data_IF_889046610182
#
_entry.id   IF_889046610182
#
_cell.length_a   1.000
_cell.length_b   1.000
_cell.length_c   1.000
_cell.angle_alpha   90.00
_cell.angle_beta   90.00
_cell.angle_gamma   90.00
#
_symmetry.space_group_name_H-M   'P 1'
#
loop_
_entity.id
_entity.type
_entity.pdbx_description
1 polymer ?
#
# COMPACT_ATOMS: atom_id res chain seq x y z
N UNK A 1 -57.62 25.76 -0.77
CA UNK A 1 -56.42 25.71 -0.86
C UNK A 1 -55.36 25.59 0.18
N UNK A 2 -56.36 25.22 1.59
CA UNK A 2 -55.26 24.84 2.68
C UNK A 2 -55.12 23.61 3.10
N UNK A 3 -55.26 22.72 2.60
CA UNK A 3 -54.78 20.94 2.84
C UNK A 3 -53.02 20.52 2.83
N UNK A 4 -52.30 21.35 1.90
CA UNK A 4 -50.95 20.94 1.68
C UNK A 4 -50.22 21.91 2.94
N UNK A 5 -50.66 22.66 3.37
CA UNK A 5 -49.22 23.78 4.92
C UNK A 5 -49.42 22.78 6.07
N UNK A 6 -50.39 22.25 6.31
CA UNK A 6 -50.19 21.21 7.74
C UNK A 6 -48.70 20.36 7.30
N UNK A 7 -48.46 20.35 6.29
CA UNK A 7 -46.96 18.99 6.20
C UNK A 7 -45.82 19.78 5.91
N UNK A 8 -45.62 20.96 5.15
CA UNK A 8 -44.89 21.95 4.90
C UNK A 8 -43.87 22.37 6.24
N UNK A 9 -45.13 22.98 7.03
CA UNK A 9 -44.78 23.70 8.68
C UNK A 9 -43.44 22.64 9.18
N UNK A 10 -43.95 21.69 9.24
CA UNK A 10 -43.17 20.86 10.40
C UNK A 10 -41.84 20.20 9.58
N UNK A 11 -42.19 20.08 8.30
CA UNK A 11 -40.44 19.83 7.49
C UNK A 11 -39.84 21.14 7.74
N UNK A 12 -39.98 22.33 7.02
CA UNK A 12 -39.65 23.73 7.26
C UNK A 12 -38.59 23.54 8.66
N UNK A 13 -39.60 23.56 10.24
CA UNK A 13 -39.07 23.72 11.88
C UNK A 13 -37.87 22.56 12.06
N UNK A 14 -37.88 21.03 11.47
CA UNK A 14 -37.14 20.36 11.68
C UNK A 14 -35.86 20.65 10.65
N UNK A 15 -36.10 21.13 9.48
CA UNK A 15 -34.69 21.32 8.49
C UNK A 15 -33.81 22.06 9.72
N UNK A 16 -34.60 23.51 9.92
CA UNK A 16 -34.45 24.73 10.76
C UNK A 16 -33.69 24.18 11.87
N UNK A 17 -34.11 23.65 12.47
CA UNK A 17 -33.64 22.66 14.16
C UNK A 17 -32.21 22.22 13.52
N UNK A 18 -31.68 21.51 12.40
CA UNK A 18 -30.79 20.43 11.75
C UNK A 18 -29.29 21.80 11.42
N UNK A 19 -30.00 23.16 11.50
CA UNK A 19 -28.85 24.40 10.72
C UNK A 19 -28.79 25.40 12.29
N UNK A 20 -29.14 24.52 13.08
CA UNK A 20 -28.32 25.59 14.33
C UNK A 20 -27.08 24.96 14.29
N UNK A 21 -26.12 25.55 14.34
CA UNK A 21 -24.63 25.27 15.38
C UNK A 21 -24.14 25.77 16.62
N UNK A 22 -25.17 23.94 17.16
CA UNK A 22 -24.63 24.18 19.04
C UNK A 22 -23.04 24.59 18.86
N UNK A 23 -22.41 25.36 18.99
CA UNK A 23 -21.20 25.01 19.18
C UNK A 23 -21.39 25.41 20.79
N UNK A 24 -21.94 24.73 21.82
CA UNK A 24 -21.26 24.85 22.96
C UNK A 24 -19.65 24.96 23.77
N UNK A 25 -19.26 26.38 23.42
CA UNK A 25 -18.01 26.86 23.99
C UNK A 25 -18.47 28.31 24.68
N UNK A 26 -18.37 28.41 25.88
CA UNK A 26 -18.22 29.61 27.31
C UNK A 26 -17.28 30.25 26.67
N UNK A 27 -17.22 31.58 26.33
CA UNK A 27 -16.26 32.26 27.15
C UNK A 27 -16.82 34.00 26.15
N UNK A 28 -16.66 34.85 26.85
CA UNK A 28 -16.97 36.28 27.39
C UNK A 28 -16.89 36.80 26.16
N UNK A 29 -17.67 38.39 26.35
CA UNK A 29 -16.97 39.70 25.41
C UNK A 29 -17.37 39.41 23.91
N UNK A 30 -17.45 40.96 23.83
CA UNK A 30 -18.30 41.46 22.19
C UNK A 30 -16.82 42.20 21.62
N UNK A 31 -16.79 41.88 20.21
CA UNK A 31 -15.69 42.88 19.83
C UNK A 31 -15.21 41.99 18.41
N UNK A 32 -15.70 41.69 17.55
CA UNK A 32 -15.51 41.36 16.08
C UNK A 32 -15.84 42.01 14.88
N UNK A 33 -14.52 42.66 14.54
CA UNK A 33 -14.91 43.13 13.69
C UNK A 33 -15.04 42.81 12.10
N UNK A 34 -15.19 43.02 11.15
CA UNK A 34 -15.32 42.46 10.16
C UNK A 34 -14.06 41.60 9.31
N UNK A 35 -12.80 41.45 9.70
CA UNK A 35 -12.06 41.03 9.35
C UNK A 35 -11.95 39.62 10.14
N UNK A 36 -11.98 39.45 10.88
CA UNK A 36 -11.95 38.31 12.14
C UNK A 36 -13.39 36.91 11.67
N UNK A 37 -14.72 37.82 10.77
CA UNK A 37 -15.57 37.01 10.74
C UNK A 37 -15.08 36.33 9.29
N UNK A 38 -14.32 36.74 8.06
CA UNK A 38 -13.72 36.19 7.03
C UNK A 38 -12.59 34.82 7.53
N UNK A 39 -12.05 35.04 8.48
CA UNK A 39 -11.33 33.92 9.11
C UNK A 39 -12.31 32.78 9.53
N UNK A 40 -13.32 32.98 10.11
CA UNK A 40 -13.97 31.81 11.08
C UNK A 40 -15.16 31.28 9.59
N UNK A 41 -15.33 31.99 8.41
CA UNK A 41 -15.59 31.37 6.84
C UNK A 41 -14.81 30.90 6.14
N UNK A 42 -13.54 30.59 6.19
CA UNK A 42 -12.10 30.67 5.29
C UNK A 42 -12.57 30.93 4.39
N UNK A 43 -12.46 32.19 4.16
CA UNK A 43 -12.75 32.95 2.51
C UNK A 43 -11.91 33.92 2.37
N UNK A 44 -10.61 33.70 3.18
CA UNK A 44 -9.31 34.69 3.62
C UNK A 44 -7.95 33.91 2.70
N UNK A 45 -8.20 33.75 1.43
CA UNK A 45 -7.03 33.21 0.21
C UNK A 45 -7.49 31.79 -0.18
N UNK A 46 -8.54 31.07 -0.37
CA UNK A 46 -8.55 29.96 -0.79
C UNK A 46 -8.95 30.00 -2.84
N UNK A 47 -8.45 29.73 -3.41
CA UNK A 47 -8.51 29.75 -4.72
C UNK A 47 -10.12 29.12 -5.05
N UNK A 48 -10.51 29.99 -6.45
CA UNK A 48 -11.87 30.18 -6.71
C UNK A 48 -12.20 28.89 -6.79
N UNK A 49 -11.47 28.23 -7.80
CA UNK A 49 -12.02 26.48 -8.03
C UNK A 49 -12.28 25.55 -6.69
N UNK A 50 -11.78 25.87 -5.31
CA UNK A 50 -11.89 24.81 -3.92
C UNK A 50 -13.38 25.41 -3.87
N UNK A 51 -13.14 26.82 -3.89
CA UNK A 51 -14.88 27.66 -3.14
C UNK A 51 -15.86 27.04 -4.03
N UNK A 52 -15.79 26.55 -5.35
CA UNK A 52 -17.22 25.89 -6.02
C UNK A 52 -17.14 24.45 -5.91
N UNK A 53 -15.89 23.81 -5.72
CA UNK A 53 -16.10 22.83 -5.31
C UNK A 53 -16.85 22.42 -3.83
N UNK A 54 -16.24 23.11 -2.89
CA UNK A 54 -16.89 23.42 -1.73
C UNK A 54 -18.48 23.53 -1.65
N UNK A 55 -19.39 24.22 -2.55
CA UNK A 55 -20.04 24.75 -2.79
C UNK A 55 -21.21 23.32 -3.42
N UNK A 56 -20.69 22.86 -4.99
CA UNK A 56 -21.15 21.67 -5.49
C UNK A 56 -21.30 20.84 -3.98
N UNK A 57 -20.51 20.14 -3.60
CA UNK A 57 -20.25 19.18 -2.66
C UNK A 57 -21.80 19.38 -1.74
N UNK A 58 -21.69 20.48 -0.63
CA UNK A 58 -22.95 20.89 -0.10
C UNK A 58 -23.85 19.88 -0.79
N UNK A 59 -24.28 21.17 -2.35
CA UNK A 59 -25.83 21.13 -3.16
C UNK A 59 -25.82 19.06 -3.25
N UNK A 60 -24.69 18.24 -3.49
CA UNK A 60 -25.13 17.35 -3.93
C UNK A 60 -25.06 16.19 -2.34
N UNK A 61 -24.36 16.61 -1.18
CA UNK A 61 -24.79 16.06 -0.08
C UNK A 61 -26.50 16.33 0.30
N UNK A 62 -26.65 17.37 0.57
CA UNK A 62 -28.42 17.85 0.73
C UNK A 62 -29.06 16.89 -0.09
N UNK A 63 -29.08 16.97 -1.75
CA UNK A 63 -29.33 16.26 -2.67
C UNK A 63 -29.51 14.65 -2.51
N UNK A 64 -28.60 14.18 -1.74
CA UNK A 64 -28.39 13.02 -1.57
C UNK A 64 -29.66 12.71 -0.28
N UNK A 65 -29.50 12.96 0.62
CA UNK A 65 -30.06 13.44 1.42
C UNK A 65 -31.74 13.08 1.64
N UNK A 66 -31.87 14.17 0.54
CA UNK A 66 -33.13 14.21 0.27
C UNK A 66 -33.54 13.01 -0.63
N UNK A 67 -33.37 12.72 -1.32
CA UNK A 67 -33.13 11.30 -2.14
C UNK A 67 -33.80 10.19 -1.29
N UNK A 68 -32.85 10.09 -0.36
CA UNK A 68 -32.95 9.38 1.01
C UNK A 68 -34.72 9.28 1.64
N UNK A 69 -34.80 10.58 1.74
CA UNK A 69 -36.35 11.14 2.48
C UNK A 69 -37.89 10.42 1.20
N UNK A 70 -37.46 10.93 0.20
CA UNK A 70 -38.28 10.56 -0.87
C UNK A 70 -38.68 9.39 -0.80
N UNK A 71 -37.54 8.14 -0.65
CA UNK A 71 -37.37 6.50 -0.77
C UNK A 71 -38.41 5.59 0.44
N UNK A 72 -37.45 6.80 1.61
CA UNK A 72 -38.26 6.57 2.62
C UNK A 72 -40.04 6.49 2.51
N UNK A 73 -40.17 7.90 2.54
CA UNK A 73 -41.50 8.17 2.14
C UNK A 73 -42.53 7.49 1.22
N UNK A 74 -41.69 7.18 -0.05
CA UNK A 74 -42.53 5.96 -0.86
C UNK A 74 -42.61 4.30 -0.72
N UNK A 75 -41.30 4.25 0.22
CA UNK A 75 -41.34 2.92 0.76
C UNK A 75 -42.82 2.68 1.78
N UNK A 76 -43.07 3.90 3.25
CA UNK A 76 -44.18 4.15 3.75
C UNK A 76 -45.71 4.04 2.95
N UNK A 77 -45.66 4.73 2.14
CA UNK A 77 -47.13 4.90 0.91
C UNK A 77 -47.40 3.71 0.74
N UNK A 78 -46.16 3.18 0.10
CA UNK A 78 -46.56 1.31 -0.74
C UNK A 78 -46.90 0.59 0.08
N UNK A 79 -46.17 0.65 1.52
CA UNK A 79 -47.07 -0.73 3.10
C UNK A 79 -48.76 0.20 3.24
N UNK A 80 -48.35 1.69 3.52
CA UNK A 80 -49.74 1.86 3.53
C UNK A 80 -51.07 2.05 2.35
N UNK A 81 -51.19 1.13 1.57
CA UNK A 81 -51.70 1.24 0.46
C UNK A 81 -52.52 0.68 0.32
N UNK A 82 -52.92 -0.36 1.16
CA UNK A 82 -54.20 -1.01 1.22
C UNK A 82 -55.00 -2.14 0.26
N UNK A 83 -54.12 -2.03 -0.80
CA UNK A 83 -54.67 -3.03 -1.82
C UNK A 83 -54.76 -2.04 -2.93
N UNK A 84 -54.91 -0.36 -2.51
CA UNK A 84 -55.46 0.40 -3.67
C UNK A 84 -54.65 0.52 -4.88
N UNK A 85 -54.63 0.20 -5.80
CA UNK A 85 -53.88 -0.05 -7.20
C UNK A 85 -53.63 1.66 -7.42
N UNK A 86 -54.00 2.97 -7.17
CA UNK A 86 -53.30 4.07 -7.85
C UNK A 86 -52.40 4.63 -6.59
N UNK A 87 -52.26 4.04 -5.09
CA UNK A 87 -51.41 4.35 -4.65
C UNK A 87 -50.15 3.62 -4.91
N UNK A 88 -50.40 2.53 -5.00
CA UNK A 88 -49.29 1.73 -5.33
C UNK A 88 -48.12 2.13 -6.84
N UNK A 89 -49.26 2.45 -7.69
CA UNK A 89 -48.09 2.82 -8.90
C UNK A 89 -48.04 3.93 -8.29
N UNK A 90 -48.21 4.55 -7.71
CA UNK A 90 -47.87 6.55 -7.20
C UNK A 90 -46.57 5.79 -6.39
N UNK A 91 -46.50 5.31 -5.36
CA UNK A 91 -45.26 5.10 -4.68
C UNK A 91 -44.31 4.49 -5.47
N UNK A 92 -44.40 3.17 -6.51
CA UNK A 92 -43.66 2.92 -7.22
C UNK A 92 -42.91 3.97 -8.68
N UNK A 93 -43.64 4.64 -8.58
CA UNK A 93 -43.56 5.92 -10.38
C UNK A 93 -42.36 6.98 -8.75
N UNK A 94 -42.58 7.19 -7.63
CA UNK A 94 -41.42 7.88 -7.03
C UNK A 94 -40.21 7.23 -6.44
N UNK A 95 -40.42 6.07 -6.14
CA UNK A 95 -39.39 5.09 -6.12
C UNK A 95 -38.38 5.06 -7.12
N UNK A 96 -38.83 4.90 -8.13
CA UNK A 96 -38.00 4.61 -9.64
C UNK A 96 -37.22 6.13 -9.95
N UNK A 97 -38.46 7.10 -9.84
CA UNK A 97 -37.74 8.25 -10.17
C UNK A 97 -36.69 8.74 -8.98
N UNK A 98 -36.77 8.14 -7.74
CA UNK A 98 -35.65 8.49 -6.81
C UNK A 98 -34.21 7.78 -7.22
N UNK A 99 -34.73 6.33 -7.39
CA UNK A 99 -33.48 5.50 -7.94
C UNK A 99 -32.93 6.06 -9.30
N UNK A 100 -33.19 6.51 -10.41
CA UNK A 100 -32.77 7.53 -11.66
C UNK A 100 -32.10 8.25 -11.14
N UNK A 101 -32.49 9.24 -10.02
CA UNK A 101 -31.79 11.01 -9.54
C UNK A 101 -30.42 10.10 -8.82
N UNK A 102 -30.56 8.77 -7.89
CA UNK A 102 -29.40 8.37 -7.41
C UNK A 102 -28.40 7.82 -8.08
N UNK A 103 -28.58 7.24 -9.25
CA UNK A 103 -27.69 6.20 -9.90
C UNK A 103 -26.99 7.75 -11.09
N UNK A 104 -27.49 8.87 -11.80
CA UNK A 104 -26.92 9.64 -12.39
C UNK A 104 -26.03 10.55 -11.34
N UNK A 105 -26.34 10.37 -10.22
CA UNK A 105 -25.21 11.04 -8.82
C UNK A 105 -24.04 10.09 -8.94
N UNK A 106 -24.12 9.02 -8.67
CA UNK A 106 -23.32 7.93 -9.25
C UNK A 106 -22.27 8.30 -10.08
N UNK A 107 -23.35 7.99 -11.21
CA UNK A 107 -22.49 8.13 -12.91
C UNK A 107 -21.98 9.53 -12.90
N UNK A 108 -22.47 10.61 -12.67
CA UNK A 108 -21.45 11.91 -12.92
C UNK A 108 -20.20 11.90 -12.17
N UNK A 109 -20.10 11.17 -11.47
CA UNK A 109 -18.81 10.64 -10.31
C UNK A 109 -18.16 10.17 -11.04
N UNK A 110 -18.10 9.08 -11.41
CA UNK A 110 -17.62 8.04 -11.75
C UNK A 110 -16.83 8.39 -13.35
N UNK A 111 -17.53 8.84 -14.05
CA UNK A 111 -17.59 9.37 -15.67
C UNK A 111 -16.51 10.51 -15.59
N UNK A 112 -16.64 11.58 -14.33
CA UNK A 112 -15.63 12.85 -13.92
C UNK A 112 -14.30 12.20 -13.56
N UNK A 113 -14.49 11.25 -12.89
CA UNK A 113 -13.20 10.15 -12.53
C UNK A 113 -11.88 9.90 -13.62
N UNK A 114 -13.09 9.39 -14.57
CA UNK A 114 -12.76 8.19 -15.36
C UNK A 114 -12.08 9.54 -16.69
N UNK A 115 -12.30 10.40 -17.51
CA UNK A 115 -12.21 11.57 -17.59
C UNK A 115 -10.99 12.24 -17.41
N UNK A 116 -10.97 12.44 -15.93
CA UNK A 116 -9.90 13.10 -15.21
C UNK A 116 -8.86 11.72 -14.89
N UNK A 117 -8.60 10.69 -14.90
CA UNK A 117 -7.76 9.72 -15.13
C UNK A 117 -7.42 9.81 -16.35
N UNK A 118 -7.84 9.94 -17.69
CA UNK A 118 -7.62 9.84 -18.58
C UNK A 118 -6.53 11.10 -19.21
N UNK A 119 -7.19 12.06 -18.55
CA UNK A 119 -6.44 13.45 -18.86
C UNK A 119 -5.16 13.11 -18.37
N UNK A 120 -5.04 12.66 -17.44
CA UNK A 120 -4.00 12.70 -16.43
C UNK A 120 -2.76 11.44 -16.96
N UNK A 121 -3.39 10.52 -17.82
CA UNK A 121 -2.51 9.65 -18.33
C UNK A 121 -2.49 10.60 -20.09
N UNK A 122 -2.81 11.24 -20.55
CA UNK A 122 -2.57 11.57 -21.79
C UNK A 122 -1.57 12.71 -21.24
N UNK A 123 -1.42 13.44 -20.13
CA UNK A 123 -0.54 14.55 -20.11
C UNK A 123 0.44 13.68 -19.17
N UNK A 124 0.81 12.31 -19.23
CA UNK A 124 2.16 11.98 -18.98
C UNK A 124 2.45 12.05 -17.51
N UNK A 125 1.39 12.01 -16.51
CA UNK A 125 1.79 12.31 -15.62
C UNK A 125 1.91 10.95 -14.23
N UNK A 126 1.04 10.37 -14.50
CA UNK A 126 1.75 9.16 -13.83
C UNK A 126 1.90 7.70 -14.36
N UNK A 127 2.53 7.10 -14.53
CA UNK A 127 2.73 5.73 -14.68
C UNK A 127 1.86 4.83 -13.37
N UNK A 128 1.00 4.02 -13.52
CA UNK A 128 -0.41 3.46 -12.97
C UNK A 128 -0.05 2.03 -12.38
N UNK A 129 -0.96 2.18 -11.41
CA UNK A 129 -1.41 0.81 -10.75
C UNK A 129 -2.08 1.70 -9.24
N UNK A 130 -3.52 1.57 -9.04
CA UNK A 130 -4.50 0.66 -9.72
C UNK A 130 -5.13 0.27 -8.41
N UNK A 131 -5.87 0.88 -7.59
CA UNK A 131 -6.59 0.55 -6.22
C UNK A 131 -7.47 1.52 -6.16
N UNK A 132 -9.25 0.51 -6.18
CA UNK A 132 -10.19 1.22 -6.19
C UNK A 132 -10.87 1.59 -4.39
N UNK A 133 -12.16 1.58 -4.48
CA UNK A 133 -12.31 2.81 -3.13
C UNK A 133 -12.66 3.12 -1.79
N UNK A 134 -11.68 2.95 -1.18
CA UNK A 134 -12.32 3.04 0.36
C UNK A 134 -12.22 4.75 0.65
N UNK A 135 -13.61 5.33 1.49
CA UNK A 135 -14.18 6.27 1.32
C UNK A 135 -13.64 7.13 2.34
N UNK A 136 -13.90 8.48 2.87
CA UNK A 136 -13.68 9.87 2.29
C UNK A 136 -12.52 10.23 4.03
N UNK A 137 -11.98 11.25 3.35
CA UNK A 137 -10.94 12.13 3.95
C UNK A 137 -9.45 12.42 3.81
N UNK A 138 -9.16 13.48 3.62
CA UNK A 138 -8.39 14.24 3.31
C UNK A 138 -7.79 14.83 2.15
N UNK A 139 -7.74 16.22 2.27
CA UNK A 139 -7.74 17.22 0.47
C UNK A 139 -6.27 16.93 0.05
N UNK A 140 -6.44 17.74 -1.36
CA UNK A 140 -5.55 17.42 -1.99
C UNK A 140 -3.95 17.95 -1.79
N UNK A 141 -3.07 17.30 -1.84
CA UNK A 141 -2.02 17.70 -1.79
C UNK A 141 -1.20 17.44 -3.44
N UNK A 142 -0.41 18.19 -4.30
CA UNK A 142 0.09 17.34 -5.36
C UNK A 142 0.83 16.45 -5.24
N UNK A 143 0.50 15.54 -5.93
CA UNK A 143 1.13 13.70 -5.79
C UNK A 143 2.57 14.56 -5.45
N UNK A 144 3.06 13.51 -4.00
CA UNK A 144 4.13 13.44 -3.53
C UNK A 144 4.82 12.65 -5.01
N UNK A 145 6.11 13.44 -5.25
CA UNK A 145 7.15 12.63 -6.36
C UNK A 145 7.66 11.55 -6.08
N UNK A 146 7.21 10.24 -7.05
CA UNK A 146 7.22 9.18 -6.65
C UNK A 146 8.33 8.24 -6.00
N UNK A 147 9.30 9.66 -6.18
CA UNK A 147 10.51 9.06 -5.47
C UNK A 147 10.93 9.63 -4.02
N UNK A 148 9.59 10.44 -3.48
CA UNK A 148 9.57 11.00 -2.09
C UNK A 148 9.93 9.66 -0.74
N UNK A 149 11.00 9.79 0.12
CA UNK A 149 11.21 9.56 0.98
C UNK A 149 9.72 9.03 1.82
N UNK A 150 9.86 7.39 2.54
CA UNK A 150 8.68 7.75 3.05
C UNK A 150 8.55 6.53 3.88
N UNK A 151 7.93 6.27 4.91
CA UNK A 151 7.38 5.04 5.46
C UNK A 151 6.48 4.43 4.77
N UNK A 152 6.59 3.11 4.23
CA UNK A 152 5.68 2.33 3.51
C UNK A 152 4.78 1.83 4.58
N UNK A 153 5.00 1.42 5.87
CA UNK A 153 4.49 0.23 6.89
C UNK A 153 5.46 0.61 8.07
N UNK A 154 4.60 0.77 9.35
CA UNK A 154 5.16 -0.26 10.22
C UNK A 154 4.71 -1.33 10.68
N UNK A 155 5.43 -1.89 11.31
CA UNK A 155 5.25 -3.43 11.91
C UNK A 155 5.30 -3.71 13.10
N UNK A 156 4.04 -5.07 13.40
CA UNK A 156 4.15 -5.07 14.98
C UNK A 156 3.54 -7.00 15.07
N UNK A 157 3.91 -7.70 15.99
CA UNK A 157 3.36 -8.46 16.13
C UNK A 157 1.76 -8.27 16.90
N UNK A 158 0.48 -9.11 16.30
CA UNK A 158 -0.27 -8.30 16.93
C UNK A 158 -1.19 -9.24 16.89
N UNK A 159 -2.59 -9.70 18.00
CA UNK A 159 -3.41 -10.13 17.97
C UNK A 159 -4.55 -9.75 17.42
N UNK A 160 -5.44 -9.95 16.41
CA UNK A 160 -6.61 -9.49 15.74
C UNK A 160 -7.75 -10.75 15.94
N UNK A 161 -7.63 -11.09 16.73
CA UNK A 161 -8.61 -12.63 16.82
C UNK A 161 -8.77 -13.29 15.66
N UNK A 162 -8.95 -14.75 15.45
CA UNK A 162 -9.26 -15.69 14.28
C UNK A 162 -8.59 -15.44 12.74
N UNK A 163 -7.61 -15.99 12.93
CA UNK A 163 -6.81 -16.66 11.29
C UNK A 163 -7.19 -15.78 10.51
N UNK A 164 -6.97 -14.26 10.51
CA UNK A 164 -7.17 -13.42 9.25
C UNK A 164 -6.05 -12.46 9.33
N UNK A 165 -5.06 -12.56 8.29
CA UNK A 165 -4.22 -11.65 8.07
C UNK A 165 -4.54 -10.31 7.79
N UNK A 166 -4.73 -9.84 8.71
CA UNK A 166 -5.11 -8.21 8.45
C UNK A 166 -3.71 -7.86 8.93
N UNK A 167 -4.01 -6.24 7.86
CA UNK A 167 -2.49 -5.49 8.04
C UNK A 167 -3.06 -4.32 9.08
N UNK A 168 -3.49 -4.85 10.15
CA UNK A 168 -3.95 -3.85 11.19
C UNK A 168 -2.65 -4.03 12.17
N UNK A 169 -1.10 -3.48 12.21
CA UNK A 169 -0.11 -3.41 13.33
C UNK A 169 -0.48 -2.41 14.23
N UNK A 170 -1.68 -2.06 14.19
CA UNK A 170 -1.82 -0.98 15.18
C UNK A 170 -2.50 -1.53 16.53
N UNK A 171 -3.60 -2.54 16.44
CA UNK A 171 -3.89 -3.27 16.97
C UNK A 171 -3.87 -4.38 17.84
N UNK A 172 -4.21 -4.31 18.92
CA UNK A 172 -4.04 -5.81 19.47
C UNK A 172 -2.58 -6.33 19.71
N UNK A 173 -1.65 -5.32 19.73
CA UNK A 173 -0.40 -5.01 19.82
C UNK A 173 0.28 -5.92 20.87
N UNK A 174 0.83 -7.24 20.81
CA UNK A 174 1.46 -8.41 21.70
C UNK A 174 2.23 -7.62 22.52
N UNK A 175 2.65 -7.74 23.73
CA UNK A 175 3.28 -7.10 24.83
C UNK A 175 4.96 -7.02 24.30
N UNK A 176 5.23 -8.46 23.89
CA UNK A 176 6.90 -8.38 23.63
C UNK A 176 7.14 -7.49 22.30
N UNK A 177 5.88 -7.56 21.29
CA UNK A 177 6.55 -7.38 20.03
C UNK A 177 7.59 -6.04 19.63
N UNK A 178 8.56 -5.56 18.91
CA UNK A 178 9.08 -4.62 18.79
C UNK A 178 8.84 -4.30 17.71
N UNK A 179 9.10 -2.62 17.34
CA UNK A 179 7.95 -1.63 16.79
C UNK A 179 8.99 -1.81 15.33
N UNK A 180 8.62 -2.06 13.49
CA UNK A 180 9.53 -1.92 13.19
C UNK A 180 9.44 -0.82 12.14
N UNK A 181 9.01 0.17 12.13
CA UNK A 181 9.06 1.45 10.88
C UNK A 181 10.11 0.95 9.52
N UNK A 182 9.15 0.83 8.25
CA UNK A 182 9.68 -0.09 6.85
C UNK A 182 9.68 1.23 6.04
N UNK A 183 10.70 1.61 5.13
CA UNK A 183 10.69 2.75 4.59
C UNK A 183 11.19 2.29 2.95
N UNK A 184 10.90 3.05 2.24
CA UNK A 184 10.90 2.80 0.91
C UNK A 184 12.06 2.90 0.34
N UNK A 185 12.94 3.83 1.06
CA UNK A 185 14.76 3.79 0.47
C UNK A 185 15.44 3.43 2.07
N UNK A 186 16.74 3.46 1.58
CA UNK A 186 17.49 3.40 2.75
C UNK A 186 17.61 4.10 3.38
N UNK A 187 17.40 4.27 5.24
CA UNK A 187 17.63 5.23 6.19
C UNK A 187 19.46 5.50 6.40
N UNK A 188 19.54 6.62 6.33
CA UNK A 188 20.73 7.00 6.88
C UNK A 188 21.13 6.56 8.50
N UNK A 189 21.98 5.34 8.71
CA UNK A 189 22.14 5.06 9.80
C UNK A 189 22.74 6.29 10.98
N UNK A 190 23.82 7.17 10.22
CA UNK A 190 24.54 7.90 11.11
C UNK A 190 23.64 9.07 11.70
N UNK A 191 22.52 9.25 11.40
CA UNK A 191 21.52 10.38 11.99
C UNK A 191 20.55 10.07 12.72
N UNK A 192 20.29 8.52 13.46
CA UNK A 192 19.50 8.25 14.15
C UNK A 192 19.77 7.58 15.37
N UNK A 193 21.77 7.43 15.52
CA UNK A 193 22.04 7.09 16.66
C UNK A 193 21.29 8.65 18.08
N UNK A 194 21.80 10.06 16.71
CA UNK A 194 21.80 11.27 17.74
C UNK A 194 20.33 11.67 17.69
N UNK A 195 19.15 11.20 16.97
CA UNK A 195 17.61 11.14 16.67
C UNK A 195 17.31 10.73 18.14
N UNK A 196 17.43 9.58 17.75
CA UNK A 196 16.79 8.28 19.11
C UNK A 196 17.12 9.05 20.28
N UNK A 197 17.53 10.09 21.09
CA UNK A 197 18.29 10.59 22.18
C UNK A 197 16.78 11.66 23.01
N UNK A 198 15.65 12.21 22.13
CA UNK A 198 14.86 12.87 22.39
C UNK A 198 14.01 13.09 21.62
N UNK A 199 14.38 12.76 20.10
CA UNK A 199 13.09 13.06 19.02
C UNK A 199 12.42 11.99 18.40
N UNK A 200 13.17 10.60 18.36
CA UNK A 200 12.57 9.38 17.97
C UNK A 200 12.28 8.43 18.69
N UNK A 201 11.31 8.53 19.34
CA UNK A 201 10.92 7.93 21.03
C UNK A 201 9.43 7.69 20.56
N UNK A 202 8.65 6.65 21.43
CA UNK A 202 7.51 5.76 21.76
C UNK A 202 7.59 6.18 22.92
N UNK A 203 5.93 6.77 23.16
CA UNK A 203 5.34 7.43 24.54
C UNK A 203 3.85 6.51 24.85
N UNK A 204 3.49 6.10 26.03
CA UNK A 204 2.46 5.90 26.65
C UNK A 204 1.59 6.66 26.81
N UNK A 205 -0.10 7.31 26.28
CA UNK A 205 -0.90 7.81 26.64
C UNK A 205 -0.98 8.42 28.35
N UNK A 206 -0.44 9.44 28.54
CA UNK A 206 -0.64 9.76 29.98
C UNK A 206 -0.11 8.86 30.98
N UNK A 207 1.42 8.43 30.51
CA UNK A 207 2.67 7.92 30.79
C UNK A 207 3.72 8.42 30.43
N UNK A 208 5.07 7.59 30.60
CA UNK A 208 6.04 8.49 29.82
C UNK A 208 6.59 8.00 28.40
N UNK A 209 8.18 8.18 28.49
CA UNK A 209 8.82 7.64 27.28
C UNK A 209 8.87 5.93 27.59
N UNK A 210 8.83 4.94 26.67
CA UNK A 210 9.21 3.41 26.67
C UNK A 210 10.60 3.47 26.68
N UNK A 211 11.03 2.75 27.69
CA UNK A 211 12.60 2.80 27.36
C UNK A 211 12.58 1.70 26.47
N UNK A 212 13.91 1.75 25.59
CA UNK A 212 14.81 0.71 24.81
C UNK A 212 15.81 1.34 24.06
N UNK A 213 15.98 0.07 22.40
CA UNK A 213 16.73 0.80 21.76
C UNK A 213 16.18 0.97 20.59
N UNK A 214 17.08 1.95 19.62
CA UNK A 214 16.83 1.90 18.51
C UNK A 214 17.87 0.82 17.60
N UNK A 215 17.85 0.32 16.45
CA UNK A 215 19.03 0.18 15.34
C UNK A 215 18.33 0.22 14.03
N UNK A 216 19.20 0.50 12.98
CA UNK A 216 18.73 0.59 11.76
C UNK A 216 19.46 -0.67 11.20
N UNK A 217 18.24 -1.07 10.40
CA UNK A 217 18.54 -2.20 9.18
C UNK A 217 18.49 -1.57 7.55
N UNK A 218 19.26 -1.06 7.04
CA UNK A 218 18.74 -0.61 5.44
C UNK A 218 17.47 -0.10 5.23
N UNK A 219 16.37 -0.40 5.33
CA UNK A 219 15.42 0.18 4.89
C UNK A 219 13.93 0.08 6.30
N UNK A 220 14.54 -0.40 7.34
CA UNK A 220 14.21 -0.73 8.67
C UNK A 220 14.57 0.20 9.65
N UNK A 221 14.10 0.68 10.56
CA UNK A 221 14.42 1.01 12.13
C UNK A 221 13.68 0.34 12.65
N UNK A 222 14.40 -0.27 14.01
CA UNK A 222 14.23 -1.31 14.66
C UNK A 222 13.39 -1.03 16.17
N UNK A 223 12.63 -0.41 16.94
CA UNK A 223 12.72 -0.45 18.54
C UNK A 223 12.55 -2.04 18.89
N UNK A 224 13.78 -2.14 19.91
CA UNK A 224 13.85 -3.17 20.47
C UNK A 224 13.19 -2.46 21.85
N UNK A 225 12.30 -2.89 22.74
CA UNK A 225 11.70 -2.74 23.72
C UNK A 225 12.81 -3.01 24.71
N UNK A 226 12.82 -2.38 26.29
CA UNK A 226 13.87 -2.70 26.96
C UNK A 226 13.11 -3.55 28.51
N UNK A 227 11.43 -3.40 27.97
CA UNK A 227 10.15 -4.40 29.16
C UNK A 227 9.36 -4.34 28.32
N UNK A 228 8.51 -5.49 28.38
CA UNK A 228 7.43 -5.74 27.93
C UNK A 228 6.44 -3.61 27.90
N UNK A 229 5.67 -3.97 27.12
CA UNK A 229 4.33 -3.00 26.79
C UNK A 229 3.48 -3.13 28.15
N UNK A 230 2.54 -2.37 28.64
CA UNK A 230 2.12 -2.54 29.85
C UNK A 230 0.73 -2.86 29.03
N UNK A 231 -0.44 -3.94 29.30
CA UNK A 231 -1.71 -4.42 28.53
C UNK A 231 -2.66 -3.36 29.00
N UNK A 232 -3.24 -3.72 27.53
CA UNK A 232 -4.48 -2.74 27.21
C UNK A 232 -4.35 -1.28 27.04
N UNK A 233 -3.20 -0.63 26.69
CA UNK A 233 -2.75 0.48 26.58
C UNK A 233 -2.81 1.61 25.24
N UNK A 234 -2.76 2.15 25.69
CA UNK A 234 -2.32 3.14 24.19
C UNK A 234 -0.59 3.87 23.98
N UNK A 235 -0.24 3.53 23.01
CA UNK A 235 0.92 4.07 22.97
C UNK A 235 1.04 5.26 21.54
N UNK A 236 2.41 5.62 20.97
CA UNK A 236 2.24 6.96 20.32
C UNK A 236 4.14 6.69 19.90
N UNK A 237 4.29 6.30 18.87
CA UNK A 237 5.53 6.44 18.19
C UNK A 237 5.67 7.47 17.63
N UNK A 238 6.89 8.08 17.32
CA UNK A 238 7.32 9.93 17.05
C UNK A 238 8.31 9.81 16.26
N UNK A 239 8.22 9.75 14.95
CA UNK A 239 8.62 9.51 13.82
C UNK A 239 9.56 11.19 13.04
N UNK A 240 10.68 11.50 13.73
CA UNK A 240 10.77 12.69 13.20
C UNK A 240 11.24 13.05 11.47
N UNK A 241 10.79 13.76 11.12
CA UNK A 241 10.37 14.34 9.65
C UNK A 241 12.11 14.24 9.14
N UNK A 242 12.63 15.19 10.30
CA UNK A 242 14.09 14.94 10.05
C UNK A 242 14.62 13.65 9.69
N UNK A 243 14.69 12.44 9.95
CA UNK A 243 14.97 11.24 9.35
C UNK A 243 15.55 11.08 7.93
N UNK A 244 16.82 10.90 7.46
CA UNK A 244 17.28 11.12 5.96
C UNK A 244 17.33 9.33 5.43
N UNK A 245 16.66 9.35 3.83
CA UNK A 245 17.50 8.53 3.27
C UNK A 245 18.55 8.40 3.13
N UNK A 246 19.37 7.66 2.30
CA UNK A 246 20.71 7.55 1.94
C UNK A 246 21.43 8.65 0.65
N UNK A 247 20.61 9.08 0.44
CA UNK A 247 20.76 10.07 -0.62
C UNK A 247 20.36 11.52 -0.33
N UNK A 248 19.62 11.48 1.53
CA UNK A 248 20.02 13.16 2.07
C UNK A 248 18.53 13.11 2.12
N UNK A 249 17.67 12.91 1.39
CA UNK A 249 16.25 13.48 1.17
C UNK A 249 15.68 13.27 2.29
N UNK A 250 14.76 14.02 3.45
CA UNK A 250 13.96 14.13 3.86
C UNK A 250 12.49 13.52 4.52
N UNK A 251 11.79 13.02 5.08
CA UNK A 251 10.78 12.23 5.22
C UNK A 251 9.49 12.73 4.79
N UNK A 252 9.04 12.73 4.14
CA UNK A 252 7.67 13.33 3.04
C UNK A 252 6.58 12.64 3.73
N UNK A 253 6.27 11.58 4.48
CA UNK A 253 4.90 10.63 4.13
C UNK A 253 5.04 9.28 5.47
N UNK A 254 4.07 9.22 5.70
CA UNK A 254 4.24 8.19 6.37
C UNK A 254 2.60 7.35 5.93
N UNK A 255 2.81 6.09 5.52
CA UNK A 255 1.55 5.04 5.15
C UNK A 255 1.28 3.91 5.94
N UNK A 256 1.57 4.20 7.40
CA UNK A 256 1.33 3.24 7.89
C UNK A 256 -0.31 2.53 8.23
N UNK A 257 -0.44 1.84 8.44
CA UNK A 257 -1.66 1.20 8.84
C UNK A 257 -2.24 1.76 9.80
N UNK A 258 -3.61 2.11 10.21
CA UNK A 258 -3.97 3.02 11.29
C UNK A 258 -3.62 4.48 10.85
N UNK A 259 -3.20 4.32 9.65
CA UNK A 259 -2.63 5.96 9.60
C UNK A 259 -1.58 6.72 10.42
N UNK A 260 -1.06 7.69 9.71
CA UNK A 260 -0.26 8.71 10.62
C UNK A 260 -0.47 9.93 10.96
N UNK A 261 -0.64 10.67 12.38
CA UNK A 261 -1.20 11.64 11.98
C UNK A 261 0.21 12.66 11.79
N UNK A 262 -0.08 13.61 11.17
CA UNK A 262 1.21 14.80 10.79
C UNK A 262 1.18 15.77 11.72
N UNK A 263 2.35 15.94 11.73
CA UNK A 263 2.87 17.29 12.34
C UNK A 263 4.01 18.04 11.85
N UNK A 264 3.86 19.65 12.43
CA UNK A 264 4.96 20.18 11.87
C UNK A 264 6.39 19.41 11.82
N UNK A 265 6.90 18.75 12.95
CA UNK A 265 7.84 18.33 12.82
C UNK A 265 8.06 16.81 13.06
N UNK A 266 6.89 15.97 12.91
CA UNK A 266 6.87 14.23 13.30
C UNK A 266 5.91 13.32 12.27
N UNK A 267 6.18 12.44 11.83
CA UNK A 267 4.64 11.58 11.71
C UNK A 267 4.60 10.65 12.95
N UNK A 268 3.49 11.32 14.04
CA UNK A 268 2.92 10.11 15.15
C UNK A 268 1.87 8.93 14.42
N UNK A 269 2.54 7.86 14.91
CA UNK A 269 1.99 6.82 14.88
C UNK A 269 1.12 6.37 15.80
N UNK A 270 0.16 5.70 16.08
CA UNK A 270 -0.74 5.41 17.17
C UNK A 270 -0.93 3.59 17.34
N UNK A 271 -0.81 3.19 18.06
CA UNK A 271 -1.23 2.04 18.61
C UNK A 271 -1.49 1.51 20.02
N UNK A 272 -2.19 0.15 19.91
CA UNK A 272 -2.92 -0.13 21.03
C UNK A 272 -2.14 -1.68 21.48
N UNK A 273 -2.07 -2.01 22.96
CA UNK A 273 -1.10 -3.38 22.92
C UNK A 273 -2.88 -3.85 23.51
N UNK A 274 -2.83 -5.24 22.99
CA UNK A 274 -3.51 -6.43 23.70
C UNK A 274 -3.27 -7.04 25.26
N UNK A 275 -3.28 -7.92 25.34
CA UNK A 275 -3.08 -8.91 27.13
C UNK A 275 -2.12 -9.77 27.33
N UNK A 276 -1.50 -9.84 25.76
CA UNK A 276 -1.10 -11.26 25.93
C UNK A 276 0.57 -10.92 25.60
N UNK A 277 1.48 -12.05 25.11
CA UNK A 277 2.65 -12.33 24.36
C UNK A 277 2.36 -13.20 23.17
N UNK A 278 3.04 -13.26 22.06
CA UNK A 278 3.24 -14.16 21.14
C UNK A 278 4.29 -15.23 21.45
N UNK A 279 3.67 -16.62 21.04
CA UNK A 279 4.59 -17.72 22.05
C UNK A 279 4.84 -18.27 20.31
N UNK A 280 4.09 -17.87 19.41
CA UNK A 280 3.96 -18.79 17.98
C UNK A 280 5.10 -18.54 16.82
N UNK A 281 6.58 -19.18 16.94
CA UNK A 281 7.05 -18.84 15.78
C UNK A 281 6.51 -18.56 14.25
N UNK A 282 7.47 -18.28 13.61
CA UNK A 282 7.37 -17.75 12.20
C UNK A 282 7.52 -18.89 11.36
N UNK A 283 6.85 -18.64 10.30
CA UNK A 283 7.28 -20.03 9.25
C UNK A 283 7.26 -19.71 7.80
N UNK A 284 7.62 -19.87 6.96
CA UNK A 284 8.10 -19.84 5.32
C UNK A 284 6.20 -19.86 4.81
N UNK A 285 5.46 -19.56 4.76
CA UNK A 285 4.49 -19.31 3.62
C UNK A 285 4.76 -19.42 2.33
N UNK A 286 5.76 -18.54 1.71
CA UNK A 286 5.71 -18.39 0.31
C UNK A 286 7.37 -18.13 0.35
N UNK A 287 7.82 -18.67 -0.83
CA UNK A 287 9.02 -18.34 -1.85
C UNK A 287 9.21 -18.67 -2.78
N UNK A 288 10.27 -17.66 -3.51
CA UNK A 288 10.84 -17.44 -4.56
C UNK A 288 12.13 -17.18 -4.86
N UNK A 289 12.73 -17.87 -6.52
CA UNK A 289 12.54 -18.56 -7.43
C UNK A 289 11.79 -19.95 -6.85
N UNK A 290 11.24 -20.85 -7.57
CA UNK A 290 10.73 -22.05 -7.66
C UNK A 290 11.63 -22.44 -8.54
N UNK A 291 11.40 -23.74 -9.19
CA UNK A 291 11.68 -24.71 -10.84
C UNK A 291 13.11 -24.35 -11.29
N UNK A 292 12.85 -24.94 -12.40
CA UNK A 292 14.43 -24.86 -13.54
C UNK A 292 14.85 -24.48 -14.52
N UNK A 293 13.50 -22.98 -14.56
CA UNK A 293 14.31 -22.41 -15.69
C UNK A 293 13.81 -20.81 -15.42
N UNK A 294 14.76 -20.36 -14.39
CA UNK A 294 14.45 -19.15 -13.48
C UNK A 294 15.94 -18.13 -14.05
N UNK A 295 15.08 -17.02 -14.52
CA UNK A 295 16.65 -16.04 -15.50
C UNK A 295 17.68 -15.61 -14.14
N UNK A 296 19.09 -15.32 -14.69
CA UNK A 296 19.92 -15.44 -14.00
C UNK A 296 20.04 -13.70 -13.36
N UNK A 297 19.22 -13.31 -12.92
CA UNK A 297 18.64 -11.64 -12.52
C UNK A 297 17.30 -12.01 -11.23
N UNK A 298 17.30 -13.00 -11.38
CA UNK A 298 16.23 -13.16 -10.80
C UNK A 298 16.06 -13.01 -9.49
N UNK A 299 15.45 -12.68 -8.46
CA UNK A 299 15.23 -11.63 -7.26
C UNK A 299 14.72 -13.09 -5.91
N UNK A 300 15.47 -13.14 -4.71
CA UNK A 300 15.31 -14.18 -4.04
C UNK A 300 13.65 -13.85 -2.77
N UNK A 301 12.83 -14.14 -2.71
CA UNK A 301 11.98 -13.62 -1.58
C UNK A 301 11.21 -14.83 -0.93
N UNK A 302 11.22 -14.39 0.14
CA UNK A 302 10.25 -14.76 1.23
C UNK A 302 9.30 -14.41 2.14
N UNK A 303 8.22 -14.50 2.36
CA UNK A 303 6.82 -14.19 2.95
C UNK A 303 6.98 -15.46 4.17
N UNK A 304 6.96 -14.88 5.67
CA UNK A 304 6.34 -15.59 6.86
C UNK A 304 5.25 -15.07 7.08
N UNK A 305 4.67 -16.00 8.36
CA UNK A 305 3.36 -16.56 8.82
C UNK A 305 2.81 -14.96 9.23
N UNK A 306 3.90 -14.19 9.78
CA UNK A 306 4.23 -12.89 10.44
C UNK A 306 4.97 -12.23 10.60
N UNK A 307 5.31 -11.00 10.51
CA UNK A 307 6.32 -10.67 10.78
C UNK A 307 7.91 -10.49 11.39
N UNK A 308 8.72 -10.25 11.21
CA UNK A 308 10.00 -10.97 11.43
C UNK A 308 10.54 -9.32 11.70
N UNK A 309 11.70 -10.15 12.60
CA UNK A 309 12.57 -9.13 13.42
C UNK A 309 13.51 -8.81 12.35
N UNK A 310 13.37 -7.61 11.53
CA UNK A 310 14.84 -7.40 10.66
C UNK A 310 15.98 -7.55 10.73
N UNK A 311 16.81 -7.35 12.48
CA UNK A 311 18.10 -7.80 13.11
C UNK A 311 18.26 -9.24 12.43
N UNK A 312 17.36 -10.24 12.31
CA UNK A 312 17.98 -11.57 12.34
C UNK A 312 18.06 -12.03 10.69
N UNK A 313 17.45 -10.93 9.68
CA UNK A 313 18.00 -11.26 8.27
C UNK A 313 19.29 -10.28 8.07
N UNK A 314 19.35 -8.97 8.54
CA UNK A 314 20.31 -7.85 7.78
C UNK A 314 21.39 -7.56 9.14
N UNK A 315 22.69 -7.50 9.63
CA UNK A 315 23.39 -7.63 10.78
C UNK A 315 23.88 -6.03 10.54
N UNK A 316 24.58 -5.95 11.38
CA UNK A 316 25.03 -4.26 12.26
C UNK A 316 26.06 -3.39 10.92
N UNK A 317 26.52 -4.22 9.84
CA UNK A 317 27.25 -3.53 8.55
C UNK A 317 25.99 -3.73 7.88
N UNK A 318 25.00 -3.24 7.57
CA UNK A 318 23.70 -3.56 6.44
C UNK A 318 23.80 -4.63 5.75
N UNK A 319 24.43 -5.70 5.93
CA UNK A 319 24.55 -6.84 5.19
C UNK A 319 23.78 -8.49 5.43
N UNK A 320 23.40 -9.05 4.39
CA UNK A 320 22.83 -10.17 5.13
C UNK A 320 23.56 -11.21 6.19
N UNK A 321 23.12 -11.55 7.24
CA UNK A 321 23.60 -12.70 8.09
C UNK A 321 23.70 -14.47 7.42
N UNK A 322 25.14 -14.43 7.20
CA UNK A 322 25.34 -15.53 5.98
C UNK A 322 24.84 -16.70 7.29
N UNK A 323 24.76 -16.83 8.41
CA UNK A 323 24.65 -17.53 9.45
C UNK A 323 23.08 -17.82 9.49
N UNK A 324 22.64 -17.31 8.90
CA UNK A 324 21.00 -16.93 9.07
C UNK A 324 20.16 -17.33 7.34
N UNK A 325 20.94 -16.73 6.40
CA UNK A 325 20.32 -16.86 5.18
C UNK A 325 21.70 -17.40 4.21
N UNK A 326 21.80 -17.96 3.25
CA UNK A 326 22.42 -18.33 2.28
C UNK A 326 22.20 -19.01 1.30
N UNK A 327 22.61 -18.55 -0.08
CA UNK A 327 22.48 -18.93 -1.58
C UNK A 327 23.73 -19.80 -1.73
N UNK A 328 23.50 -21.31 -2.00
CA UNK A 328 24.49 -21.89 -2.30
C UNK A 328 24.35 -22.57 -3.62
N UNK A 329 25.67 -22.46 -4.29
CA UNK A 329 25.41 -23.12 -5.79
C UNK A 329 25.75 -24.87 -5.27
N UNK A 330 25.07 -25.33 -6.01
CA UNK A 330 25.31 -27.17 -5.72
C UNK A 330 25.92 -27.72 -7.11
N UNK A 331 26.03 -28.89 -6.82
CA UNK A 331 27.06 -29.76 -8.39
C UNK A 331 25.98 -29.82 -9.19
N UNK A 332 24.63 -30.33 -8.90
CA UNK A 332 23.02 -30.91 -9.61
C UNK A 332 22.62 -30.64 -8.40
N UNK A 333 21.33 -30.52 -9.10
CA UNK A 333 20.35 -31.13 -8.38
C UNK A 333 20.02 -31.95 -6.92
N UNK A 334 19.42 -31.68 -6.02
CA UNK A 334 19.88 -32.42 -4.58
C UNK A 334 21.32 -32.78 -4.21
N UNK A 335 22.57 -32.07 -5.11
CA UNK A 335 23.80 -31.77 -5.04
C UNK A 335 24.65 -31.71 -3.44
N UNK A 336 25.84 -31.82 -3.67
CA UNK A 336 26.60 -31.00 -3.07
C UNK A 336 26.47 -29.92 -3.05
N UNK A 337 27.23 -28.70 -2.09
CA UNK A 337 27.26 -27.62 -1.83
C UNK A 337 28.62 -27.56 -2.37
N UNK A 338 28.79 -26.87 -3.96
CA UNK A 338 29.77 -26.47 -4.58
C UNK A 338 30.86 -24.72 -3.69
N UNK A 339 30.18 -24.02 -3.70
CA UNK A 339 30.16 -22.62 -2.86
C UNK A 339 29.03 -21.98 -2.72
N UNK A 340 29.39 -21.26 -1.64
CA UNK A 340 28.21 -20.19 -1.06
C UNK A 340 28.16 -18.64 -1.65
N UNK A 341 27.64 -18.24 -2.21
CA UNK A 341 27.69 -16.88 -2.31
C UNK A 341 27.72 -15.82 -1.47
N UNK A 342 28.80 -15.12 -1.40
CA UNK A 342 29.17 -13.82 -0.48
C UNK A 342 27.73 -13.35 -0.54
N UNK A 343 27.54 -12.35 1.08
CA UNK A 343 27.19 -11.39 1.34
C UNK A 343 27.08 -9.87 0.83
N UNK A 344 28.35 -9.89 -0.13
CA UNK A 344 28.14 -8.85 -0.78
C UNK A 344 27.98 -8.91 -2.04
N UNK A 345 27.02 -9.91 -2.25
CA UNK A 345 26.64 -10.19 -3.46
C UNK A 345 24.93 -10.17 -4.10
N UNK A 346 24.66 -9.47 -2.36
CA UNK A 346 23.28 -9.30 -2.15
C UNK A 346 22.62 -7.50 -1.69
N UNK A 347 22.20 -7.14 -2.52
CA UNK A 347 21.23 -6.15 -1.93
C UNK A 347 20.46 -6.82 -1.03
N UNK A 348 19.76 -6.34 0.34
CA UNK A 348 18.63 -6.99 1.02
C UNK A 348 17.51 -5.70 1.31
N UNK A 349 16.92 -6.33 0.59
CA UNK A 349 15.26 -5.19 1.50
C UNK A 349 14.28 -5.74 2.51
N UNK A 350 13.93 -5.32 3.48
CA UNK A 350 12.99 -6.36 3.97
C UNK A 350 11.82 -5.87 3.80
N UNK A 351 10.88 -6.39 3.85
CA UNK A 351 8.98 -6.70 3.49
C UNK A 351 8.34 -6.67 4.80
N UNK A 352 7.08 -6.29 4.91
CA UNK A 352 5.98 -6.70 5.80
C UNK A 352 6.38 -7.61 6.34
N UNK A 353 6.25 -8.79 5.87
CA UNK A 353 6.19 -10.49 6.61
C UNK A 353 7.54 -11.24 5.55
N UNK A 354 8.63 -10.43 5.37
CA UNK A 354 9.78 -11.28 4.82
C UNK A 354 10.88 -9.93 4.22
N UNK A 355 11.18 -10.85 3.78
CA UNK A 355 12.66 -9.86 2.97
C UNK A 355 12.79 -10.52 1.19
N UNK A 356 13.65 -9.89 0.81
CA UNK A 356 13.94 -9.76 -1.02
C UNK A 356 15.13 -9.76 -0.94
N UNK A 357 16.41 -10.19 -1.89
CA UNK A 357 17.92 -10.75 -1.97
C UNK A 357 18.02 -10.27 -3.45
N UNK A 358 18.23 -9.27 -3.89
CA UNK A 358 18.38 -8.56 -5.26
C UNK A 358 19.88 -8.61 -5.48
N UNK A 359 20.30 -9.14 -6.54
CA UNK A 359 22.03 -9.52 -6.90
C UNK A 359 22.31 -7.55 -6.93
N UNK A 360 23.30 -7.35 -6.30
CA UNK A 360 23.86 -5.92 -6.23
C UNK A 360 24.74 -5.52 -7.50
N UNK A 361 24.63 -4.34 -8.14
CA UNK A 361 24.76 -4.13 -9.00
C UNK A 361 24.93 -5.17 -10.43
N UNK A 362 26.27 -5.46 -10.97
CA UNK A 362 26.01 -5.73 -12.31
C UNK A 362 25.98 -7.52 -11.85
N UNK A 363 25.92 -7.59 -10.44
CA UNK A 363 26.07 -9.11 -9.96
C UNK A 363 25.08 -9.96 -10.49
N UNK A 364 25.51 -11.34 -11.29
CA UNK A 364 24.35 -12.40 -11.76
C UNK A 364 24.41 -14.13 -11.57
N UNK A 365 23.34 -14.19 -11.30
CA UNK A 365 23.89 -16.03 -10.90
C UNK A 365 24.40 -16.68 -12.31
N UNK A 366 24.90 -17.66 -12.10
CA UNK A 366 25.65 -18.56 -13.26
C UNK A 366 24.39 -19.07 -13.79
N UNK A 367 24.71 -19.17 -15.13
CA UNK A 367 23.61 -19.71 -15.98
C UNK A 367 23.52 -21.11 -15.97
N UNK A 368 22.38 -21.89 -16.12
CA UNK A 368 22.43 -23.27 -16.43
C UNK A 368 22.90 -23.98 -14.42
N UNK A 369 22.90 -23.42 -13.83
CA UNK A 369 23.39 -23.34 -12.35
C UNK A 369 22.45 -24.31 -11.40
N UNK A 370 22.77 -25.07 -10.56
CA UNK A 370 21.44 -25.36 -9.36
C UNK A 370 21.98 -24.80 -7.84
N UNK A 371 21.05 -23.70 -7.65
CA UNK A 371 21.30 -23.09 -6.39
C UNK A 371 20.13 -23.71 -4.94
N UNK A 372 20.50 -23.86 -3.80
CA UNK A 372 20.01 -23.57 -2.53
C UNK A 372 20.01 -22.59 -1.87
N UNK A 373 18.73 -22.12 -1.35
CA UNK A 373 18.57 -21.22 -0.61
C UNK A 373 18.20 -21.78 0.87
N UNK A 374 18.87 -21.41 2.05
CA UNK A 374 18.77 -21.89 3.34
C UNK A 374 18.33 -20.68 3.73
N UNK A 375 16.94 -20.85 4.89
CA UNK A 375 17.20 -19.58 5.95
C UNK A 375 16.83 -20.49 7.02
N UNK A 376 17.39 -19.97 8.19
CA UNK A 376 17.25 -20.42 9.35
C UNK A 376 17.46 -19.32 10.28
N UNK A 377 17.27 -19.72 11.85
CA UNK A 377 17.40 -18.82 13.08
C UNK A 377 16.92 -17.25 12.59
N UNK A 378 15.48 -17.16 11.96
CA UNK A 378 14.76 -15.73 11.66
C UNK A 378 14.18 -16.22 13.27
N UNK A 379 14.02 -14.60 13.54
CA UNK A 379 12.75 -14.60 14.54
C UNK A 379 11.96 -13.66 14.39
N UNK A 380 10.65 -13.79 15.36
CA UNK A 380 9.56 -13.13 14.98
C UNK A 380 9.84 -11.59 15.89
N UNK A 381 9.10 -10.41 15.54
CA UNK A 381 9.46 -9.24 16.27
C UNK A 381 8.93 -9.63 18.40
N UNK A 382 8.66 -10.77 18.66
CA UNK A 382 8.67 -11.27 19.82
C UNK A 382 9.83 -12.24 20.51
N UNK A 383 10.89 -12.54 19.30
CA UNK A 383 11.51 -13.44 19.22
C UNK A 383 11.56 -14.79 19.44
N UNK A 384 10.36 -14.98 19.51
CA UNK A 384 10.00 -16.45 18.61
C UNK A 384 11.08 -17.17 17.25
N UNK A 385 11.96 -17.81 17.69
CA UNK A 385 12.81 -18.34 16.80
C UNK A 385 12.24 -19.72 16.10
N UNK A 386 12.27 -19.32 14.45
CA UNK A 386 11.50 -20.55 14.00
C UNK A 386 11.67 -21.79 14.11
N UNK A 387 11.20 -22.60 14.20
CA UNK A 387 10.98 -23.83 14.40
C UNK A 387 12.17 -24.81 13.45
N UNK A 388 12.23 -24.75 12.55
CA UNK A 388 13.16 -25.53 11.71
C UNK A 388 14.04 -25.05 10.18
N UNK A 389 14.85 -25.76 10.10
CA UNK A 389 15.67 -24.74 8.87
C UNK A 389 14.88 -25.38 7.52
N UNK A 390 14.83 -24.00 6.74
CA UNK A 390 14.52 -24.14 5.31
C UNK A 390 15.38 -24.05 4.44
N UNK A 391 15.13 -25.25 3.72
CA UNK A 391 16.04 -25.13 2.03
C UNK A 391 15.05 -25.50 0.87
N UNK A 392 15.13 -24.68 -0.32
CA UNK A 392 14.71 -25.37 -1.64
C UNK A 392 15.31 -24.84 -2.83
N UNK A 393 15.80 -25.39 -3.77
CA UNK A 393 16.59 -25.65 -4.89
C UNK A 393 15.99 -24.83 -6.27
N UNK A 394 16.54 -24.20 -6.78
CA UNK A 394 16.03 -23.36 -8.07
C UNK A 394 17.17 -24.01 -9.40
N UNK A 395 17.17 -23.95 -10.31
CA UNK A 395 18.11 -23.93 -11.42
C UNK A 395 18.15 -22.59 -12.45
N UNK A 396 18.85 -22.15 -12.77
CA UNK A 396 18.77 -20.82 -13.31
C UNK A 396 18.82 -21.39 -15.08
N UNK A 397 18.76 -20.35 -15.91
CA UNK A 397 18.78 -20.62 -17.69
C UNK A 397 19.82 -19.55 -17.40
N UNK A 398 19.63 -19.20 -19.19
CA UNK A 398 20.90 -18.06 -19.49
C UNK A 398 19.70 -16.61 -19.93
N UNK A 399 18.56 -16.39 -19.34
CA UNK A 399 17.98 -15.52 -19.35
C UNK A 399 18.34 -14.46 -18.54
N UNK A 400 19.06 -13.33 -19.50
CA UNK A 400 19.47 -12.15 -19.30
C UNK A 400 21.03 -11.92 -19.11
N UNK A 401 21.80 -13.40 -19.18
CA UNK A 401 23.27 -13.30 -20.08
C UNK A 401 23.73 -12.66 -21.15
N UNK A 402 24.84 -11.83 -20.72
CA UNK A 402 25.00 -11.10 -22.10
C UNK A 402 25.67 -11.96 -23.40
N UNK A 403 24.98 -11.26 -24.04
CA UNK A 403 25.62 -12.06 -25.56
C UNK A 403 26.10 -11.14 -26.68
N UNK A 404 26.29 -11.19 -27.71
CA UNK A 404 26.51 -10.56 -28.98
C UNK A 404 26.08 -10.80 -29.84
N UNK A 405 25.56 -12.54 -30.34
CA UNK A 405 25.05 -13.09 -31.07
C UNK A 405 24.06 -13.94 -30.64
N UNK A 406 22.79 -14.19 -31.45
CA UNK A 406 22.15 -15.34 -30.96
C UNK A 406 22.83 -16.91 -30.58
N UNK A 407 23.74 -17.35 -31.36
CA UNK A 407 24.29 -18.58 -30.79
C UNK A 407 25.13 -18.47 -29.79
N UNK A 408 25.43 -17.44 -29.14
CA UNK A 408 25.61 -17.32 -27.44
C UNK A 408 24.54 -17.60 -26.70
N UNK A 409 23.58 -17.58 -27.08
CA UNK A 409 22.42 -18.01 -26.21
C UNK A 409 21.67 -19.35 -26.75
N UNK A 410 21.60 -20.24 -25.50
CA UNK A 410 20.96 -21.63 -25.87
C UNK A 410 19.27 -21.24 -26.30
N UNK A 411 18.64 -20.31 -25.54
CA UNK A 411 17.26 -19.40 -25.74
C UNK A 411 17.45 -18.98 -27.40
N UNK A 412 18.39 -18.97 -28.18
CA UNK A 412 19.05 -18.60 -29.60
C UNK A 412 18.32 -17.08 -29.89
N UNK A 413 18.20 -16.23 -28.60
CA UNK A 413 17.50 -15.01 -28.96
C UNK A 413 18.69 -13.86 -28.33
N UNK A 414 19.27 -13.25 -28.75
CA UNK A 414 20.29 -12.01 -28.22
C UNK A 414 19.50 -10.60 -28.37
N UNK A 415 18.46 -10.09 -27.39
CA UNK A 415 18.17 -8.76 -28.27
C UNK A 415 18.98 -7.72 -27.12
N UNK A 416 19.24 -6.30 -27.73
CA UNK A 416 19.92 -5.62 -26.80
C UNK A 416 21.49 -5.54 -26.04
N UNK A 417 21.91 -7.17 -26.11
CA UNK A 417 23.05 -7.56 -25.73
C UNK A 417 23.01 -8.19 -24.62
N UNK A 418 21.68 -9.02 -24.57
CA UNK A 418 21.64 -9.61 -23.05
C UNK A 418 20.36 -10.60 -23.64
N UNK A 419 20.83 -12.10 -23.94
CA UNK A 419 19.50 -13.24 -23.67
C UNK A 419 18.12 -13.32 -23.43
N UNK A 420 17.01 -13.34 -24.35
CA UNK A 420 16.12 -13.60 -24.01
C UNK A 420 15.29 -14.26 -24.86
N UNK A 421 14.06 -15.04 -24.09
CA UNK A 421 13.05 -15.93 -24.48
C UNK A 421 12.93 -15.68 -26.17
N UNK A 422 12.78 -16.89 -26.77
CA UNK A 422 12.80 -17.18 -28.35
C UNK A 422 11.65 -16.27 -28.99
N UNK A 423 10.53 -16.39 -27.78
CA UNK A 423 9.45 -15.68 -27.98
C UNK A 423 9.47 -13.95 -28.37
N UNK A 424 10.47 -13.59 -27.31
CA UNK A 424 10.64 -12.11 -27.60
C UNK A 424 11.47 -11.13 -28.47
N UNK A 425 12.25 -12.49 -29.27
CA UNK A 425 13.01 -11.90 -30.44
C UNK A 425 11.81 -11.96 -32.01
N UNK A 426 10.77 -12.68 -31.88
CA UNK A 426 9.99 -13.27 -32.94
C UNK A 426 9.13 -12.07 -33.43
N UNK A 427 8.79 -11.01 -31.99
CA UNK A 427 8.44 -9.68 -32.26
C UNK A 427 9.08 -9.00 -33.01
N UNK A 428 10.24 -8.94 -32.82
CA UNK A 428 11.13 -7.78 -32.53
C UNK A 428 11.59 -7.83 -34.19
N UNK A 429 11.67 -8.89 -35.22
CA UNK A 429 11.89 -8.67 -36.90
C UNK A 429 10.61 -8.51 -37.24
N UNK A 430 9.70 -8.83 -36.84
CA UNK A 430 8.27 -8.00 -37.54
C UNK A 430 7.52 -7.00 -36.72
N UNK A 431 7.75 -6.10 -36.27
CA UNK A 431 8.03 -4.91 -35.90
C UNK A 431 8.69 -4.24 -36.88
N UNK A 432 7.70 -2.96 -38.15
CA UNK A 432 8.02 -2.01 -39.17
C UNK A 432 8.15 -0.89 -38.20
N UNK A 433 7.53 -0.80 -37.05
CA UNK A 433 7.76 0.67 -36.81
C UNK A 433 5.88 1.19 -36.89
N UNK A 434 5.16 0.56 -37.46
CA UNK A 434 3.70 0.54 -37.51
C UNK A 434 2.14 -0.33 -37.80
N UNK A 435 2.68 -1.09 -37.60
CA UNK A 435 1.28 -2.09 -37.53
C UNK A 435 1.59 -3.38 -36.59
N UNK A 436 0.55 -3.83 -35.93
CA UNK A 436 0.62 -5.22 -35.48
C UNK A 436 0.47 -6.04 -36.53
N UNK A 437 1.51 -6.80 -36.41
CA UNK A 437 1.51 -8.26 -37.38
C UNK A 437 2.00 -9.80 -36.57
N UNK A 438 1.13 -10.13 -37.53
CA UNK A 438 0.83 -11.61 -37.23
C UNK A 438 1.55 -12.65 -38.26
N UNK A 439 2.29 -13.42 -38.13
CA UNK A 439 2.81 -14.94 -38.98
C UNK A 439 1.85 -15.28 -39.20
N UNK A 440 1.04 -15.95 -38.38
CA UNK A 440 0.64 -16.84 -38.58
C UNK A 440 -1.33 -17.04 -37.17
N UNK A 441 -2.10 -18.10 -37.60
CA UNK A 441 -3.24 -17.83 -36.84
C UNK A 441 -3.23 -17.82 -35.16
N UNK A 442 -1.64 -18.20 -34.54
CA UNK A 442 -0.99 -18.64 -33.32
C UNK A 442 0.12 -17.63 -32.58
N UNK A 443 0.73 -16.94 -33.76
CA UNK A 443 1.41 -15.59 -33.10
C UNK A 443 1.47 -14.36 -33.92
N UNK A 444 0.82 -13.58 -32.99
CA UNK A 444 0.36 -12.24 -33.18
C UNK A 444 1.20 -11.38 -32.36
N UNK A 445 2.01 -10.21 -32.29
CA UNK A 445 2.72 -9.14 -31.79
C UNK A 445 2.14 -7.66 -31.42
N UNK A 446 1.92 -7.34 -30.77
CA UNK A 446 0.91 -6.22 -30.03
C UNK A 446 2.36 -5.26 -29.63
N UNK A 447 2.94 -4.52 -30.23
CA UNK A 447 4.51 -3.35 -29.52
C UNK A 447 5.27 -4.63 -29.74
N UNK A 448 6.15 -4.80 -28.15
CA UNK A 448 7.20 -5.84 -28.01
C UNK A 448 6.39 -7.15 -27.28
N UNK A 449 4.87 -7.11 -27.16
CA UNK A 449 4.67 -8.24 -26.48
C UNK A 449 3.86 -9.12 -27.64
N UNK A 450 3.82 -10.45 -27.41
CA UNK A 450 3.59 -11.54 -28.12
C UNK A 450 2.23 -12.30 -26.95
N UNK A 451 1.11 -11.62 -27.90
CA UNK A 451 -0.35 -12.53 -27.73
C UNK A 451 -0.55 -14.16 -28.35
N UNK A 452 -0.70 -15.35 -27.39
CA UNK A 452 -1.21 -16.29 -28.26
C UNK A 452 -2.77 -16.36 -27.90
N UNK A 453 -3.38 -16.97 -28.94
CA UNK A 453 -5.13 -17.10 -28.64
C UNK A 453 -5.55 -16.85 -30.49
N UNK A 454 -6.65 -17.47 -30.65
CA UNK A 454 -7.13 -17.84 -32.09
C UNK A 454 -7.46 -16.80 -32.85
N UNK A 455 -6.43 -16.55 -33.66
CA UNK A 455 -6.81 -15.83 -34.73
C UNK A 455 -6.76 -14.41 -34.98
N UNK A 456 -6.12 -13.41 -35.77
CA UNK A 456 -5.90 -12.04 -35.39
C UNK A 456 -6.66 -11.52 -35.30
N UNK A 457 -8.32 -11.61 -35.18
CA UNK A 457 -9.25 -10.55 -35.05
C UNK A 457 -9.60 -10.68 -33.00
N UNK A 458 -8.75 -11.69 -32.20
CA UNK A 458 -8.66 -11.83 -30.92
C UNK A 458 -7.61 -10.80 -30.14
N UNK A 459 -6.80 -10.85 -30.51
CA UNK A 459 -5.70 -10.37 -30.42
C UNK A 459 -5.43 -9.23 -29.79
N UNK A 460 -6.46 -7.70 -30.27
CA UNK A 460 -6.95 -6.58 -29.78
C UNK A 460 -7.38 -6.71 -29.01
N UNK A 461 -7.98 -7.89 -28.39
CA UNK A 461 -8.99 -7.66 -26.82
C UNK A 461 -7.64 -8.36 -25.74
N UNK A 462 -6.31 -9.32 -25.96
CA UNK A 462 -6.22 -10.02 -24.74
C UNK A 462 -4.76 -9.39 -24.83
N UNK A 463 -4.37 -7.98 -25.76
CA UNK A 463 -2.98 -7.74 -24.90
C UNK A 463 -3.04 -6.34 -25.28
#
# INVERSE_FOLDING_TARGET
MFKRAKIILPLAILIGLFFIPCHLRAQTEMGVGLEEMGAVAGLAATPLPVILGRIVKVIISVSGLALALIIIYAGVLWMRSGGEAEKINRAKKMMIAALIGLAIIIFSYAITSFILGALEQALGLSGGGGEGPGGPGGGGQGGLPSTAFKVKEIVTSHDVGEGIRTQDYHKGVYLCSNVEPIFNNWVDANQISNLAVNDLKIEKEGGGMVAGNWLVRNNVIIFKQGNLFEADSNYSTYLPKAILDQSGQDLKACKAAGGCLETDTYFLWKFTTGATVDTVPPTVIAKSPEGENVPIYTEIETNFSEPIDASTVVGEDNRLIEANISVSKLSGKNGEIVSTLSKEFWRVEINNDGFKLTPEGNNLLEPFTWYRVSVKNIEDLCQNKMAAELNWEFKTNDLGKPCQQESDCESKCCLTGSCHREADCLCNGLYDGNKNSCENDSLCCWGTTVCYGQGASECQSFC
#
